data_IF_607394538437
#
_entry.id   IF_607394538437
#
_cell.length_a   1.000
_cell.length_b   1.000
_cell.length_c   1.000
_cell.angle_alpha   90.00
_cell.angle_beta   90.00
_cell.angle_gamma   90.00
#
_symmetry.space_group_name_H-M   'P 1'
#
loop_
_entity.id
_entity.type
_entity.pdbx_description
1 polymer ?
#
# COMPACT_ATOMS: atom_id res chain seq x y z
N UNK A 1 -11.83 11.57 21.96
CA UNK A 1 -10.72 10.93 21.14
C UNK A 1 -9.75 11.50 21.31
N UNK A 2 -8.35 11.15 22.21
CA UNK A 2 -7.19 11.70 22.03
C UNK A 2 -6.50 12.14 20.86
N UNK A 3 -5.92 12.97 20.61
CA UNK A 3 -5.41 13.53 19.45
C UNK A 3 -3.90 12.13 18.99
N UNK A 4 -3.37 11.76 19.75
CA UNK A 4 -3.05 10.51 19.25
C UNK A 4 -3.99 9.49 18.10
N UNK A 5 -4.89 8.87 18.84
CA UNK A 5 -6.21 8.33 18.12
C UNK A 5 -6.61 8.55 16.36
N UNK A 6 -6.02 10.15 16.47
CA UNK A 6 -6.45 11.05 15.08
C UNK A 6 -5.33 10.79 14.08
N UNK A 7 -3.77 10.52 15.13
CA UNK A 7 -2.93 9.96 14.29
C UNK A 7 -3.04 8.73 13.78
N UNK A 8 -3.58 7.56 13.75
CA UNK A 8 -3.63 6.15 13.42
C UNK A 8 -4.64 6.29 12.58
N UNK A 9 -5.84 7.36 12.42
CA UNK A 9 -6.46 7.17 11.37
C UNK A 9 -5.92 7.99 10.03
N UNK A 10 -5.42 9.31 10.49
CA UNK A 10 -4.45 9.57 9.68
C UNK A 10 -3.23 9.43 9.01
N UNK A 11 -2.53 7.87 9.18
CA UNK A 11 -1.86 7.53 8.47
C UNK A 11 -2.50 6.51 8.07
N UNK A 12 -3.75 6.03 7.67
CA UNK A 12 -4.45 4.76 6.39
C UNK A 12 -3.88 5.78 5.28
N UNK A 13 -4.45 6.84 4.78
CA UNK A 13 -5.04 7.87 4.15
C UNK A 13 -3.19 8.18 3.01
N UNK A 14 -2.45 8.53 3.46
CA UNK A 14 -1.05 8.25 3.03
C UNK A 14 -0.55 7.06 2.51
N UNK A 15 -0.79 6.05 3.59
CA UNK A 15 -0.68 4.54 3.11
C UNK A 15 -1.23 3.90 2.13
N UNK A 16 -2.54 4.39 2.08
CA UNK A 16 -3.26 3.39 0.56
C UNK A 16 -2.80 4.81 -0.41
N UNK A 17 -2.79 6.17 -0.49
CA UNK A 17 -2.16 6.98 -1.42
C UNK A 17 -0.76 6.68 -2.27
N UNK A 18 0.66 5.67 -1.25
CA UNK A 18 1.54 5.49 -1.99
C UNK A 18 1.27 4.83 -2.68
N UNK A 19 0.16 3.66 -2.58
CA UNK A 19 0.19 2.72 -3.84
C UNK A 19 0.00 3.33 -5.41
N UNK A 20 -1.25 4.54 -5.61
CA UNK A 20 -1.46 4.76 -6.96
C UNK A 20 -0.40 5.76 -7.47
N UNK A 21 0.43 6.13 -6.25
CA UNK A 21 1.66 6.92 -6.67
C UNK A 21 2.66 6.62 -7.66
N UNK A 22 2.78 5.43 -6.56
CA UNK A 22 4.23 4.23 -6.77
C UNK A 22 4.11 3.66 -8.01
N UNK A 23 2.78 3.41 -8.10
CA UNK A 23 1.78 2.36 -9.14
C UNK A 23 1.91 3.38 -10.74
N UNK A 24 1.94 5.09 -10.44
CA UNK A 24 1.85 5.40 -11.69
C UNK A 24 3.24 5.82 -12.11
N UNK A 25 4.27 6.31 -10.92
CA UNK A 25 5.60 6.30 -11.44
C UNK A 25 6.52 4.87 -12.12
N UNK A 26 5.75 4.15 -11.61
CA UNK A 26 6.31 2.47 -11.97
C UNK A 26 5.69 2.03 -13.58
N UNK A 27 4.58 2.53 -13.91
CA UNK A 27 4.28 2.45 -15.21
C UNK A 27 4.58 3.54 -16.11
N UNK A 28 5.40 4.83 -15.40
CA UNK A 28 6.17 5.98 -16.62
C UNK A 28 7.42 5.68 -16.38
N UNK A 29 8.44 5.10 -15.46
CA UNK A 29 9.80 4.53 -15.21
C UNK A 29 10.09 3.28 -16.22
N UNK A 30 9.20 2.04 -15.96
CA UNK A 30 9.64 1.04 -16.41
C UNK A 30 9.17 0.62 -17.23
N UNK A 31 7.89 1.32 -17.70
CA UNK A 31 6.84 1.01 -19.08
C UNK A 31 6.64 2.21 -20.28
N UNK A 32 7.22 3.03 -19.74
CA UNK A 32 7.23 4.67 -20.73
C UNK A 32 5.43 5.20 -20.76
N UNK A 33 4.63 4.07 -20.19
CA UNK A 33 3.12 4.97 -19.83
C UNK A 33 2.86 6.26 -19.46
N UNK A 34 2.14 6.84 -20.30
CA UNK A 34 1.77 8.22 -20.06
C UNK A 34 0.66 8.38 -19.88
N UNK A 35 -0.32 7.58 -20.37
CA UNK A 35 -1.90 7.85 -20.01
C UNK A 35 -2.48 6.25 -18.86
N UNK A 36 -2.05 6.43 -17.61
CA UNK A 36 -2.28 5.33 -16.87
C UNK A 36 -3.79 5.78 -16.46
N UNK A 37 -4.52 5.09 -16.70
CA UNK A 37 -5.83 5.22 -16.31
C UNK A 37 -6.41 4.27 -14.15
N UNK A 38 -5.76 4.96 -13.51
CA UNK A 38 -6.30 4.71 -12.42
C UNK A 38 -7.04 4.72 -12.02
N UNK A 39 -8.22 4.98 -12.50
CA UNK A 39 -10.33 5.20 -12.22
C UNK A 39 -10.22 3.78 -11.66
N UNK A 40 -10.05 2.87 -12.57
CA UNK A 40 -10.65 1.72 -12.49
C UNK A 40 -10.00 0.41 -11.15
N UNK A 41 -8.80 1.14 -10.83
CA UNK A 41 -7.48 0.33 -9.73
C UNK A 41 -8.19 1.04 -8.72
N UNK A 42 -8.18 2.11 -8.75
CA UNK A 42 -8.47 3.10 -6.98
C UNK A 42 -10.00 2.20 -6.63
N UNK A 43 -10.87 1.94 -7.87
CA UNK A 43 -12.18 1.96 -6.90
C UNK A 43 -12.17 0.77 -6.12
N UNK A 44 -11.59 -0.87 -6.95
CA UNK A 44 -11.54 -2.20 -6.24
C UNK A 44 -10.17 -1.87 -4.94
N UNK A 45 -9.27 -1.18 -5.16
CA UNK A 45 -8.30 -1.43 -4.35
C UNK A 45 -8.56 -0.71 -3.17
N UNK A 46 -8.99 0.58 -3.28
CA UNK A 46 -9.86 0.96 -1.65
C UNK A 46 -10.52 -0.07 -1.21
N UNK A 47 -11.46 -0.36 -2.05
CA UNK A 47 -12.51 -1.03 -0.66
C UNK A 47 -11.38 -2.47 0.00
N UNK A 48 -10.63 -3.29 -1.22
CA UNK A 48 -9.69 -4.17 -0.54
C UNK A 48 -8.77 -3.51 0.31
N UNK A 49 -8.01 -1.96 0.50
CA UNK A 49 -7.48 -1.79 1.42
C UNK A 49 -8.32 -1.48 2.45
N UNK A 50 -9.48 -0.69 2.76
CA UNK A 50 -10.30 -0.64 4.06
C UNK A 50 -10.65 -2.06 4.51
N UNK A 51 -11.13 -3.48 3.45
CA UNK A 51 -11.29 -4.12 4.09
C UNK A 51 -10.60 -5.92 4.70
N UNK A 52 -9.51 -5.81 3.28
CA UNK A 52 -8.84 -7.05 3.89
C UNK A 52 -7.44 -6.46 4.59
N UNK A 53 -6.61 -5.42 3.46
CA UNK A 53 -5.22 -5.07 4.27
C UNK A 53 -5.35 -4.83 5.41
N UNK A 54 -6.40 -3.82 5.83
CA UNK A 54 -5.84 -3.35 7.09
C UNK A 54 -6.64 -4.00 8.17
N UNK A 55 -7.55 -5.17 8.05
CA UNK A 55 -7.71 -6.25 8.81
C UNK A 55 -6.75 -6.89 9.16
N UNK A 56 -5.76 -7.66 7.87
CA UNK A 56 -4.61 -8.17 8.12
C UNK A 56 -3.31 -7.45 8.76
N UNK A 57 -3.35 -5.68 8.80
CA UNK A 57 -2.38 -5.15 9.47
C UNK A 57 -2.29 -4.91 10.53
N UNK A 58 -3.72 -5.12 10.96
CA UNK A 58 -4.07 -5.06 12.57
C UNK A 58 -4.00 -6.27 13.16
N UNK A 59 -4.09 -7.39 12.49
CA UNK A 59 -4.45 -8.51 13.28
C UNK A 59 -2.55 -8.98 13.14
N UNK A 60 -1.59 -8.70 12.32
CA UNK A 60 -0.23 -8.48 12.05
C UNK A 60 0.19 -7.79 13.47
N UNK A 61 -0.14 -6.60 13.82
CA UNK A 61 -0.15 -5.93 14.63
C UNK A 61 -0.06 -6.78 15.76
N UNK A 62 -1.72 -7.11 16.17
CA UNK A 62 -1.37 -7.71 17.72
C UNK A 62 -0.98 -8.98 17.86
N UNK A 63 -0.73 -9.81 16.94
CA UNK A 63 0.19 -10.69 16.77
C UNK A 63 1.66 -11.07 17.39
N UNK A 64 2.47 -9.80 16.60
CA UNK A 64 3.63 -9.82 17.04
C UNK A 64 3.68 -8.62 18.38
N UNK A 65 2.64 -8.06 18.83
CA UNK A 65 2.80 -7.28 20.45
C UNK A 65 2.10 -8.91 21.37
N UNK A 66 1.55 -9.52 21.21
CA UNK A 66 0.99 -10.89 21.97
C UNK A 66 2.34 -11.48 22.45
N UNK A 67 3.29 -11.41 21.00
CA UNK A 67 4.47 -12.62 21.27
C UNK A 67 5.92 -11.73 21.60
N UNK A 68 5.23 -10.40 21.96
CA UNK A 68 6.53 -9.84 22.67
C UNK A 68 7.98 -9.43 21.63
N UNK A 69 7.28 -9.47 20.32
CA UNK A 69 8.58 -9.52 19.32
C UNK A 69 8.00 -8.21 18.26
N UNK A 70 8.03 -7.01 18.48
CA UNK A 70 8.28 -5.64 18.39
C UNK A 70 9.12 -5.05 17.45
N UNK A 71 9.21 -5.47 16.40
CA UNK A 71 10.80 -4.83 15.30
C UNK A 71 10.03 -4.20 14.16
N UNK A 72 10.76 -3.06 13.56
CA UNK A 72 10.11 -2.36 12.45
C UNK A 72 10.28 -2.97 11.36
N UNK A 73 11.11 -3.58 10.93
CA UNK A 73 11.82 -4.70 10.19
C UNK A 73 10.48 -5.91 9.69
N UNK A 74 10.74 -6.45 10.71
CA UNK A 74 9.52 -7.69 11.27
C UNK A 74 8.16 -7.47 10.73
N UNK A 75 7.59 -5.90 11.56
CA UNK A 75 6.32 -5.88 11.12
C UNK A 75 6.16 -5.31 9.00
N UNK A 76 7.43 -4.76 8.92
CA UNK A 76 7.43 -4.39 7.54
C UNK A 76 7.45 -5.51 6.51
N UNK A 77 8.31 -6.65 7.08
CA UNK A 77 8.34 -8.09 6.19
C UNK A 77 7.17 -8.64 6.23
N UNK A 78 6.20 -8.58 7.82
CA UNK A 78 4.87 -9.38 7.77
C UNK A 78 3.85 -8.80 6.81
N UNK A 79 3.50 -7.49 6.67
CA UNK A 79 3.15 -6.49 6.05
C UNK A 79 3.17 -7.05 4.40
N UNK A 80 4.68 -7.08 3.90
CA UNK A 80 4.56 -7.22 2.64
C UNK A 80 4.22 -8.44 2.05
N UNK A 81 4.55 -9.61 3.28
CA UNK A 81 4.36 -10.72 2.83
C UNK A 81 2.70 -11.16 3.17
N UNK A 82 2.23 -10.76 3.49
CA UNK A 82 0.40 -10.24 3.82
C UNK A 82 0.16 -9.38 2.74
N UNK A 83 0.59 -8.29 1.58
CA UNK A 83 0.06 -8.05 0.59
C UNK A 83 0.55 -8.66 -1.00
N UNK A 84 0.82 -9.33 -0.99
CA UNK A 84 0.84 -10.36 -1.75
C UNK A 84 -0.57 -10.81 -1.61
N UNK A 85 -1.45 -11.03 -0.84
CA UNK A 85 -2.36 -11.66 -0.86
C UNK A 85 -3.74 -10.85 -2.00
N UNK A 86 -3.51 -8.90 -1.76
CA UNK A 86 -4.06 -8.19 -2.74
C UNK A 86 -3.33 -7.94 -3.89
N UNK A 87 -2.45 -8.34 -4.20
CA UNK A 87 -1.74 -8.39 -5.21
C UNK A 87 -2.51 -9.60 -6.63
N UNK A 88 -2.81 -10.57 -5.31
CA UNK A 88 -3.49 -11.70 -6.38
C UNK A 88 -5.03 -11.54 -6.69
N UNK A 89 -5.23 -10.83 -5.53
CA UNK A 89 -6.60 -9.90 -5.38
C UNK A 89 -7.35 -9.20 -6.32
N UNK A 90 -6.35 -8.26 -6.51
CA UNK A 90 -6.52 -7.29 -7.53
C UNK A 90 -6.42 -7.58 -9.25
N UNK A 91 -5.33 -8.46 -9.66
CA UNK A 91 -5.69 -9.36 -11.14
C UNK A 91 -6.71 -9.71 -11.15
N UNK A 92 -7.37 -10.83 -10.35
CA UNK A 92 -8.93 -11.34 -10.52
C UNK A 92 -9.73 -10.69 -10.39
N UNK A 93 -9.63 -9.62 -9.45
CA UNK A 93 -10.96 -8.52 -9.90
C UNK A 93 -10.89 -7.51 -10.93
N UNK A 94 -9.55 -7.22 -11.67
CA UNK A 94 -9.46 -6.51 -12.46
C UNK A 94 -10.04 -7.34 -13.81
N UNK A 95 -10.37 -8.54 -13.82
CA UNK A 95 -10.73 -9.66 -14.75
C UNK A 95 -9.78 -9.82 -15.56
N UNK A 96 -8.56 -10.05 -14.96
CA UNK A 96 -7.71 -11.21 -16.04
C UNK A 96 -8.47 -12.20 -16.87
N UNK A 97 -8.38 -12.31 -18.13
CA UNK A 97 -8.56 -13.00 -19.06
C UNK A 97 -8.43 -14.36 -19.13
N UNK A 98 -7.49 -15.04 -18.09
CA UNK A 98 -7.42 -16.20 -17.70
C UNK A 98 -8.40 -17.14 -16.96
N UNK A 99 -8.75 -17.88 -17.52
CA UNK A 99 -10.08 -18.76 -16.72
C UNK A 99 -9.73 -19.50 -15.45
N UNK A 100 -8.30 -18.89 -15.09
CA UNK A 100 -7.96 -19.71 -13.56
C UNK A 100 -7.33 -18.53 -12.88
N UNK A 101 -6.64 -19.25 -11.65
CA UNK A 101 -6.19 -18.21 -10.47
C UNK A 101 -4.67 -18.22 -10.96
N UNK A 102 -4.34 -16.88 -11.35
CA UNK A 102 -2.74 -16.31 -11.88
C UNK A 102 -2.05 -17.35 -10.99
N UNK A 103 -0.36 -18.09 -11.70
CA UNK A 103 0.42 -18.50 -11.32
C UNK A 103 0.92 -18.20 -10.27
N UNK A 104 2.05 -18.69 -9.28
CA UNK A 104 3.01 -17.92 -8.67
C UNK A 104 4.04 -17.38 -8.73
N UNK A 105 4.08 -16.98 -10.38
CA UNK A 105 5.17 -16.26 -10.55
C UNK A 105 4.71 -15.17 -11.31
N UNK A 106 3.65 -14.56 -11.05
CA UNK A 106 2.88 -13.51 -11.71
C UNK A 106 3.17 -12.33 -11.19
N UNK A 107 3.44 -12.15 -9.98
CA UNK A 107 4.03 -11.11 -9.22
C UNK A 107 5.08 -10.87 -9.90
N UNK A 108 6.14 -11.54 -10.42
CA UNK A 108 7.47 -11.01 -10.83
C UNK A 108 7.39 -10.77 -12.98
N UNK A 109 5.49 -10.74 -13.18
CA UNK A 109 5.49 -10.88 -14.96
C UNK A 109 5.60 -9.50 -14.98
N UNK A 110 5.40 -9.03 -16.22
CA UNK A 110 5.23 -7.75 -16.27
C UNK A 110 4.06 -6.60 -15.95
N UNK A 111 2.60 -7.37 -16.20
CA UNK A 111 1.58 -7.19 -15.52
C UNK A 111 1.48 -7.18 -14.12
N UNK A 112 2.32 -8.20 -13.47
CA UNK A 112 2.26 -8.17 -11.87
C UNK A 112 3.12 -7.16 -11.27
N UNK A 113 4.26 -6.64 -11.52
CA UNK A 113 5.54 -5.79 -10.97
C UNK A 113 4.72 -4.53 -10.56
N UNK A 114 3.87 -3.72 -11.46
CA UNK A 114 2.74 -2.63 -10.94
C UNK A 114 2.02 -3.00 -9.55
N UNK A 115 1.71 -4.22 -9.61
CA UNK A 115 0.56 -4.22 -8.47
C UNK A 115 1.16 -4.62 -7.67
N UNK A 116 1.85 -5.55 -7.57
CA UNK A 116 3.32 -5.51 -6.64
C UNK A 116 3.72 -4.10 -5.92
N UNK A 117 4.36 -3.57 -6.52
CA UNK A 117 4.78 -2.16 -6.30
C UNK A 117 3.66 -1.33 -5.37
N UNK A 118 2.24 -1.35 -6.25
CA UNK A 118 1.37 -0.41 -5.45
C UNK A 118 1.18 -0.85 -3.98
N UNK A 119 0.88 -2.30 -3.62
CA UNK A 119 0.16 -3.04 -2.54
C UNK A 119 1.53 -2.96 -1.70
N UNK A 120 3.13 -3.05 -1.90
CA UNK A 120 4.12 -3.25 -1.15
C UNK A 120 4.88 -1.81 -0.63
N UNK A 121 4.42 -0.71 -1.20
CA UNK A 121 4.63 0.55 -1.09
C UNK A 121 3.59 1.34 0.30
N UNK A 122 2.40 0.68 0.07
CA UNK A 122 1.02 0.46 0.76
C UNK A 122 1.35 -0.18 2.00
N UNK A 123 2.39 -1.21 2.33
CA UNK A 123 2.74 -2.14 3.21
C UNK A 123 3.64 -1.26 3.98
N UNK A 124 4.78 -0.82 3.17
CA UNK A 124 5.95 -0.05 3.84
C UNK A 124 5.52 1.16 4.41
N UNK A 125 4.53 1.33 3.59
CA UNK A 125 4.16 3.34 4.46
C UNK A 125 3.37 2.99 5.65
N UNK A 126 1.98 1.64 5.45
CA UNK A 126 1.77 1.55 6.55
C UNK A 126 2.34 1.16 7.30
N UNK A 127 3.49 0.61 7.36
CA UNK A 127 4.58 -0.25 8.43
C UNK A 127 4.86 1.05 9.17
N UNK A 128 6.01 1.98 8.23
CA UNK A 128 6.56 3.35 8.95
C UNK A 128 5.85 3.88 9.71
N UNK A 129 4.37 4.47 9.14
CA UNK A 129 3.30 5.05 10.04
C UNK A 129 3.01 4.22 11.51
N UNK A 130 2.49 3.39 11.35
CA UNK A 130 2.54 2.35 12.63
C UNK A 130 3.83 2.60 13.90
N UNK A 131 4.83 2.55 13.24
CA UNK A 131 6.43 2.35 13.77
C UNK A 131 6.36 3.98 14.13
N UNK A 132 5.93 5.41 13.41
CA UNK A 132 6.34 6.60 13.32
C UNK A 132 5.07 7.21 14.95
N UNK A 133 3.84 6.65 14.90
CA UNK A 133 2.83 6.18 16.26
C UNK A 133 3.50 6.15 17.16
N UNK A 134 4.71 5.15 17.31
CA UNK A 134 5.12 4.67 18.84
C UNK A 134 6.51 5.73 18.88
N UNK A 135 7.18 6.10 18.21
CA UNK A 135 8.38 6.59 18.05
C UNK A 135 8.48 8.28 17.62
N UNK A 136 8.28 9.44 18.43
CA UNK A 136 8.18 10.55 18.18
C UNK A 136 9.30 11.11 16.97
N UNK A 137 10.74 10.66 17.50
CA UNK A 137 11.54 10.98 16.62
C UNK A 137 11.52 10.86 14.89
N UNK A 138 10.63 9.92 14.73
CA UNK A 138 10.51 9.63 12.94
C UNK A 138 9.49 10.21 12.82
N UNK A 139 8.47 10.66 13.46
CA UNK A 139 7.05 11.37 13.51
C UNK A 139 6.98 12.30 11.93
N UNK A 140 7.86 13.10 12.36
CA UNK A 140 8.21 14.70 11.82
C UNK A 140 8.73 14.05 10.25
N UNK A 141 9.87 13.01 9.53
CA UNK A 141 9.82 12.74 8.61
C UNK A 141 8.91 11.90 7.74
N UNK A 142 8.21 11.02 8.59
CA UNK A 142 6.82 10.31 8.61
C UNK A 142 5.78 11.69 7.79
N UNK A 143 5.46 12.57 8.34
CA UNK A 143 4.58 13.41 7.97
C UNK A 143 5.22 14.37 6.92
N UNK A 144 6.22 14.57 6.50
CA UNK A 144 7.06 14.83 5.47
C UNK A 144 6.98 14.18 3.89
N UNK A 145 6.90 12.82 4.11
CA UNK A 145 6.79 11.99 3.32
C UNK A 145 5.30 11.84 2.91
N UNK A 146 4.35 11.94 4.08
CA UNK A 146 3.56 11.75 3.52
C UNK A 146 2.33 12.65 2.77
N UNK A 147 2.88 14.19 2.99
CA UNK A 147 2.47 15.69 2.67
C UNK A 147 3.61 15.41 0.68
N UNK A 148 4.56 14.68 0.46
CA UNK A 148 5.18 15.13 -0.95
C UNK A 148 4.10 13.97 -1.56
N UNK A 149 3.51 12.66 -1.24
CA UNK A 149 2.73 11.61 -1.64
C UNK A 149 1.57 11.96 -1.76
N UNK A 150 0.86 12.70 -1.21
CA UNK A 150 -0.28 14.10 -1.10
C UNK A 150 0.01 14.51 -2.41
N UNK A 151 0.82 15.56 -2.11
CA UNK A 151 1.05 16.48 -3.31
C UNK A 151 1.21 15.43 -4.60
N UNK A 152 2.16 14.18 -4.80
CA UNK A 152 2.10 13.72 -6.13
C UNK A 152 0.62 12.94 -6.72
N UNK A 153 -0.14 12.59 -5.53
CA UNK A 153 -1.40 12.03 -5.81
C UNK A 153 -2.62 13.01 -6.15
N UNK A 154 -1.73 14.17 -5.65
CA UNK A 154 -3.10 15.07 -6.75
C UNK A 154 -2.54 15.79 -7.71
N UNK A 155 -1.36 16.02 -8.34
CA UNK A 155 -0.53 15.80 -9.58
C UNK A 155 -1.00 15.23 -10.60
N UNK A 156 -1.18 13.65 -10.26
CA UNK A 156 -1.48 12.63 -10.96
C UNK A 156 -3.15 12.45 -11.46
N UNK A 157 -3.52 13.00 -10.70
CA UNK A 157 -5.19 13.17 -10.37
C UNK A 157 -5.62 14.43 -11.77
N UNK A 158 -5.10 15.27 -11.66
CA UNK A 158 -5.23 16.57 -12.49
C UNK A 158 -4.83 16.29 -13.56
N UNK A 159 -4.00 15.59 -14.47
CA UNK A 159 -2.61 15.25 -15.47
C UNK A 159 -3.90 14.59 -16.71
N UNK A 160 -4.92 14.28 -16.20
CA UNK A 160 -6.08 13.66 -16.70
C UNK A 160 -7.24 14.42 -17.10
#
# INVERSE_FOLDING_TARGET
MKKSDWFYLWIAIPSYLSGPVMYAVTMYILYKETDVVTEVLLGWTAATFASVVVLFFLLAVILLRVLKIYFFWLQTLLYMVLSLIPVYMTTVLMGSRNSGLPELSFPLSPEGVPLLVFWESIALMSSWGVWAAHKPSIKQPFLLVSRVILILFILELWSH
#
